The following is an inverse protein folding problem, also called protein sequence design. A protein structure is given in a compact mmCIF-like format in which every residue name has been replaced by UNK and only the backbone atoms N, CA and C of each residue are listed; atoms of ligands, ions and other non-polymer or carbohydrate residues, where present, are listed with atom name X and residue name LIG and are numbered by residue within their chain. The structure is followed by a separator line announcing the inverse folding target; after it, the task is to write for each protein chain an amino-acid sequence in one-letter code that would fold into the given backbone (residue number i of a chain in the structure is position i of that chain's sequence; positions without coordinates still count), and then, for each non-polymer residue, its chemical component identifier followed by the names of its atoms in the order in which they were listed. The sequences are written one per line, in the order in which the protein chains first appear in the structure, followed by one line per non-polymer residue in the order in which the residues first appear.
data_IF_300001316232
#
_entry.id   IF_300001316232
#
_cell.length_a   1.000
_cell.length_b   1.000
_cell.length_c   1.000
_cell.angle_alpha   90.00
_cell.angle_beta   90.00
_cell.angle_gamma   90.00
#
_symmetry.space_group_name_H-M   'P 1'
#
loop_
_entity.id
_entity.type
_entity.pdbx_description
1 polymer ?
#
# COMPACT_ATOMS: atom_id res chain seq x y z
N UNK A 1 22.57 -20.19 -23.05
CA UNK A 1 22.76 -21.29 -21.85
C UNK A 1 23.78 -20.77 -20.93
N UNK A 2 23.75 -19.37 -20.56
CA UNK A 2 24.77 -18.63 -19.36
C UNK A 2 23.75 -17.40 -18.65
N UNK A 3 22.71 -17.45 -19.00
CA UNK A 3 21.54 -16.29 -18.00
C UNK A 3 20.94 -17.29 -17.21
N UNK A 4 20.77 -18.26 -16.82
CA UNK A 4 20.14 -18.97 -15.86
C UNK A 4 20.35 -19.80 -14.67
N UNK A 5 22.09 -19.49 -14.91
CA UNK A 5 22.85 -19.84 -13.46
C UNK A 5 23.02 -18.66 -12.19
N UNK A 6 22.41 -17.35 -12.62
CA UNK A 6 22.92 -16.16 -11.87
C UNK A 6 21.00 -15.97 -11.14
N UNK A 7 20.37 -16.91 -11.14
CA UNK A 7 18.92 -17.65 -10.34
C UNK A 7 18.63 -17.65 -9.58
N UNK A 8 20.07 -18.62 -8.86
CA UNK A 8 19.99 -19.17 -7.80
C UNK A 8 20.61 -18.73 -6.52
N UNK A 9 21.30 -17.88 -6.83
CA UNK A 9 22.37 -17.47 -5.56
C UNK A 9 21.43 -15.59 -5.41
N UNK A 10 20.57 -15.40 -6.05
CA UNK A 10 19.77 -14.11 -5.82
C UNK A 10 18.57 -13.87 -5.99
N UNK A 11 17.41 -13.34 -5.14
CA UNK A 11 16.24 -13.51 -5.30
C UNK A 11 15.96 -11.98 -5.10
N UNK A 12 14.99 -11.18 -5.93
CA UNK A 12 14.58 -9.80 -6.15
C UNK A 12 12.80 -9.86 -5.87
N UNK A 13 12.22 -9.24 -5.02
CA UNK A 13 10.81 -9.39 -5.13
C UNK A 13 10.65 -7.47 -5.14
N UNK A 14 10.15 -7.40 -5.99
CA UNK A 14 9.60 -5.93 -6.26
C UNK A 14 8.13 -6.13 -5.32
N UNK A 15 8.01 -5.04 -4.49
CA UNK A 15 7.05 -4.68 -3.68
C UNK A 15 5.92 -3.40 -4.07
N UNK A 16 4.57 -3.46 -4.87
CA UNK A 16 4.00 -3.01 -5.21
C UNK A 16 3.72 -1.46 -4.43
N UNK A 17 3.52 -0.02 -4.42
CA UNK A 17 3.31 0.81 -3.76
C UNK A 17 1.83 1.05 -3.81
N UNK A 18 1.46 2.53 -3.78
CA UNK A 18 0.25 3.18 -3.96
C UNK A 18 -0.34 3.77 -5.48
N UNK A 19 0.54 3.19 -5.91
CA UNK A 19 0.24 3.28 -7.82
C UNK A 19 -0.79 1.96 -8.10
N UNK A 20 -1.63 1.42 -7.56
CA UNK A 20 -2.90 0.56 -7.95
C UNK A 20 -3.68 1.65 -8.23
N UNK A 21 -4.12 0.59 -9.66
CA UNK A 21 -5.60 1.40 -10.05
C UNK A 21 -6.39 1.51 -9.46
N UNK A 22 -7.39 0.86 -7.84
CA UNK A 22 -8.04 1.08 -7.46
C UNK A 22 -7.68 2.76 -6.65
N UNK A 23 -6.57 2.99 -6.18
CA UNK A 23 -6.32 4.67 -5.97
C UNK A 23 -6.50 5.52 -6.96
N UNK A 24 -6.23 5.15 -8.04
CA UNK A 24 -6.13 5.86 -9.13
C UNK A 24 -8.23 6.22 -9.42
N UNK A 25 -8.98 5.34 -9.24
CA UNK A 25 -10.56 5.46 -9.00
C UNK A 25 -10.88 6.06 -8.11
N UNK A 26 -10.71 6.13 -7.07
CA UNK A 26 -10.86 6.45 -5.97
C UNK A 26 -10.41 7.71 -6.14
N UNK A 27 -9.27 7.92 -5.87
CA UNK A 27 -8.58 9.95 -6.00
C UNK A 27 -9.96 10.52 -7.33
N UNK A 28 -10.18 9.57 -8.30
CA UNK A 28 -11.06 10.25 -9.45
C UNK A 28 -12.54 10.86 -8.94
N UNK A 29 -12.56 9.38 -8.22
CA UNK A 29 -14.42 9.88 -7.80
C UNK A 29 -14.11 10.99 -6.70
N UNK A 30 -12.98 11.20 -5.89
CA UNK A 30 -12.70 11.76 -4.69
C UNK A 30 -12.81 13.50 -4.88
N UNK A 31 -12.09 13.37 -6.49
CA UNK A 31 -11.72 15.04 -7.12
C UNK A 31 -13.10 15.04 -7.63
N UNK A 32 -14.08 14.68 -8.68
CA UNK A 32 -15.20 14.85 -9.03
C UNK A 32 -16.21 14.83 -7.81
N UNK A 33 -16.03 14.37 -6.62
CA UNK A 33 -16.97 14.77 -5.67
C UNK A 33 -16.69 15.87 -5.19
N UNK A 34 -15.76 16.22 -4.41
CA UNK A 34 -14.91 16.98 -3.72
C UNK A 34 -15.32 18.35 -4.63
N UNK A 35 -14.83 18.60 -6.01
CA UNK A 35 -14.81 19.92 -6.36
C UNK A 35 -16.76 20.07 -6.37
N UNK A 36 -17.25 19.18 -7.01
CA UNK A 36 -18.47 19.04 -6.85
C UNK A 36 -19.47 19.68 -5.48
N UNK A 37 -18.71 18.83 -4.73
CA UNK A 37 -19.42 19.57 -3.50
C UNK A 37 -18.69 21.41 -2.98
N UNK A 38 -18.10 21.26 -3.84
CA UNK A 38 -17.63 23.17 -3.17
C UNK A 38 -18.52 23.78 -4.13
N UNK A 39 -18.45 23.43 -5.05
CA UNK A 39 -18.91 24.25 -6.32
C UNK A 39 -20.36 24.52 -6.14
N UNK A 40 -21.16 23.54 -5.23
CA UNK A 40 -22.65 23.44 -5.01
C UNK A 40 -22.92 24.41 -3.59
N UNK A 41 -21.92 23.67 -2.34
CA UNK A 41 -22.26 25.23 -1.73
C UNK A 41 -21.86 26.75 -2.44
N UNK A 42 -21.35 27.25 -3.29
CA UNK A 42 -20.94 28.45 -3.98
C UNK A 42 -22.48 28.93 -4.33
N UNK A 43 -22.64 27.78 -5.65
CA UNK A 43 -24.06 27.74 -5.73
C UNK A 43 -24.75 28.68 -5.18
N UNK A 44 -24.85 27.76 -3.90
CA UNK A 44 -26.01 28.06 -3.04
C UNK A 44 -25.60 29.30 -2.45
N UNK A 45 -24.67 29.64 -2.38
CA UNK A 45 -24.23 31.18 -1.26
C UNK A 45 -24.52 32.15 -2.62
N UNK A 46 -24.01 31.88 -3.78
CA UNK A 46 -24.65 33.14 -4.81
C UNK A 46 -26.01 33.29 -5.55
N UNK A 47 -26.48 31.97 -5.08
CA UNK A 47 -27.94 31.94 -5.99
C UNK A 47 -27.57 31.66 -7.54
N UNK A 48 -26.67 31.22 -7.91
CA UNK A 48 -26.21 30.89 -9.29
C UNK A 48 -25.77 29.41 -9.97
N UNK A 49 -26.51 28.68 -10.50
CA UNK A 49 -26.02 26.96 -10.67
C UNK A 49 -24.93 27.51 -11.47
N UNK A 50 -23.25 27.09 -11.20
CA UNK A 50 -22.01 26.51 -11.40
C UNK A 50 -22.07 24.74 -11.57
N UNK A 51 -23.08 24.06 -11.27
CA UNK A 51 -22.98 22.48 -11.64
C UNK A 51 -23.66 22.61 -13.26
N UNK A 52 -23.46 21.61 -14.17
CA UNK A 52 -24.17 21.18 -15.11
C UNK A 52 -25.52 20.55 -14.63
N UNK A 53 -25.57 19.73 -13.65
CA UNK A 53 -26.55 18.72 -13.53
C UNK A 53 -27.41 19.77 -12.12
N UNK A 54 -28.57 19.30 -12.12
CA UNK A 54 -29.09 19.99 -10.85
C UNK A 54 -29.48 21.54 -10.56
N UNK A 55 -30.02 21.74 -9.47
CA UNK A 55 -30.16 23.29 -9.44
C UNK A 55 -29.65 23.88 -7.71
N UNK A 56 -28.39 23.79 -7.59
CA UNK A 56 -27.63 23.62 -6.10
C UNK A 56 -28.03 25.34 -5.73
N UNK A 57 -28.23 26.67 -6.60
CA UNK A 57 -28.68 27.48 -6.12
C UNK A 57 -29.51 27.84 -5.35
N UNK A 58 -30.81 26.69 -5.67
CA UNK A 58 -32.02 26.82 -4.87
C UNK A 58 -32.31 26.11 -3.26
N UNK A 59 -31.18 25.92 -2.84
CA UNK A 59 -30.60 25.10 -1.93
C UNK A 59 -30.36 26.33 -1.25
N UNK A 60 -31.10 26.15 0.27
CA UNK A 60 -30.57 27.00 1.61
C UNK A 60 -28.99 26.52 2.03
N UNK A 61 -28.65 28.53 1.84
CA UNK A 61 -27.42 28.17 1.95
C UNK A 61 -26.95 28.06 3.41
N UNK A 62 -27.86 28.14 4.72
CA UNK A 62 -27.57 27.87 5.89
C UNK A 62 -28.65 26.95 6.30
N UNK A 63 -28.87 25.69 6.67
CA UNK A 63 -27.88 24.62 6.87
C UNK A 63 -26.96 24.10 5.43
N UNK A 64 -27.51 24.08 4.44
CA UNK A 64 -27.68 23.19 3.47
C UNK A 64 -25.98 23.60 2.44
N UNK A 65 -25.74 24.44 2.54
CA UNK A 65 -24.71 25.19 1.27
C UNK A 65 -23.49 24.56 2.07
N UNK A 66 -23.40 25.08 3.63
CA UNK A 66 -22.13 25.16 4.29
C UNK A 66 -21.91 23.83 4.22
N UNK A 67 -22.79 23.08 4.51
CA UNK A 67 -22.01 21.81 5.27
C UNK A 67 -21.57 21.10 3.53
N UNK A 68 -22.34 20.95 2.65
CA UNK A 68 -21.76 20.62 1.50
C UNK A 68 -20.58 21.53 1.41
N UNK A 69 -20.04 22.67 1.34
CA UNK A 69 -19.03 23.29 1.70
C UNK A 69 -17.95 22.57 2.53
N UNK A 70 -18.06 22.27 3.39
CA UNK A 70 -17.34 21.86 4.91
C UNK A 70 -16.71 20.23 4.16
N UNK A 71 -17.54 19.50 3.39
CA UNK A 71 -17.49 17.65 3.10
C UNK A 71 -16.58 18.06 2.21
N UNK A 72 -17.22 19.15 1.18
CA UNK A 72 -16.05 19.51 -0.42
C UNK A 72 -14.57 19.97 -0.09
N UNK A 73 -14.41 21.16 1.23
CA UNK A 73 -12.95 21.33 1.53
C UNK A 73 -12.49 19.68 2.23
N UNK A 74 -13.27 19.45 3.06
CA UNK A 74 -12.17 18.16 3.48
C UNK A 74 -12.15 17.00 2.53
N UNK A 75 -12.90 16.29 1.67
CA UNK A 75 -12.61 15.80 0.65
C UNK A 75 -11.39 15.75 -0.22
N UNK A 76 -11.82 17.25 -0.71
CA UNK A 76 -10.32 17.64 -1.26
C UNK A 76 -9.52 17.60 -0.56
N UNK A 77 -8.91 18.06 0.76
CA UNK A 77 -7.71 17.66 1.46
C UNK A 77 -7.48 16.38 1.67
N UNK A 78 -8.05 15.42 1.75
CA UNK A 78 -7.79 14.21 1.71
C UNK A 78 -7.41 13.66 0.52
N UNK A 79 -8.09 14.16 -0.87
CA UNK A 79 -7.95 13.73 -1.89
C UNK A 79 -6.48 14.13 -2.52
N UNK A 80 -5.91 15.60 -2.04
CA UNK A 80 -4.88 15.90 -1.97
C UNK A 80 -3.85 15.07 -1.77
N UNK A 81 -4.54 14.82 -0.59
CA UNK A 81 -2.98 13.72 0.06
C UNK A 81 -3.33 12.21 -0.61
N UNK A 82 -4.06 11.75 -0.74
CA UNK A 82 -3.90 10.53 -1.39
C UNK A 82 -3.27 10.75 -2.80
N UNK A 83 -3.34 11.71 -3.49
CA UNK A 83 -2.09 12.19 -5.02
C UNK A 83 -1.20 11.79 -4.79
N UNK A 84 -0.73 12.70 -3.54
CA UNK A 84 0.59 12.92 -3.13
C UNK A 84 0.73 11.54 -2.51
N UNK A 85 0.21 10.81 -1.64
CA UNK A 85 0.61 9.45 -2.05
C UNK A 85 0.87 8.81 -3.26
N UNK A 86 -0.01 8.65 -4.17
CA UNK A 86 0.25 7.78 -5.36
C UNK A 86 1.47 8.53 -6.06
N UNK A 87 1.86 9.09 -6.08
CA UNK A 87 3.06 10.58 -6.84
C UNK A 87 4.05 9.68 -6.67
N UNK A 88 4.59 10.00 -4.92
CA UNK A 88 5.58 9.55 -4.28
C UNK A 88 5.77 7.75 -4.64
N UNK A 89 4.82 7.15 -4.94
CA UNK A 89 4.16 5.62 -5.18
C UNK A 89 4.72 5.36 -3.60
N UNK A 90 4.31 5.65 -2.25
CA UNK A 90 4.39 5.59 -1.15
C UNK A 90 3.99 3.87 -0.76
N UNK A 91 4.79 3.51 -0.01
CA UNK A 91 5.23 2.03 -0.08
C UNK A 91 5.75 0.71 -0.49
N UNK A 92 6.16 1.36 -1.72
CA UNK A 92 6.84 0.53 -2.92
C UNK A 92 8.05 0.18 -2.41
N UNK A 93 8.65 -0.59 -3.00
CA UNK A 93 10.13 -1.14 -3.05
C UNK A 93 10.53 -2.79 -3.05
N UNK A 94 11.54 -3.15 -2.65
CA UNK A 94 12.22 -4.31 -3.29
C UNK A 94 12.45 -5.20 -1.80
N UNK A 95 12.50 -6.25 -2.23
CA UNK A 95 13.41 -7.14 -1.05
C UNK A 95 14.29 -7.97 -2.04
N UNK A 96 15.59 -8.08 -1.56
CA UNK A 96 16.56 -8.32 -2.10
C UNK A 96 17.37 -9.38 -1.41
N UNK A 97 17.81 -10.31 -2.13
CA UNK A 97 18.35 -11.46 -1.52
C UNK A 97 19.54 -11.80 -1.82
N UNK A 98 20.73 -12.11 -1.24
CA UNK A 98 21.91 -12.38 -1.88
C UNK A 98 22.65 -13.29 -0.90
N UNK A 99 22.42 -14.91 -1.59
CA UNK A 99 23.18 -16.22 -0.89
C UNK A 99 24.97 -15.73 -0.72
N UNK A 100 25.64 -15.47 -1.98
CA UNK A 100 26.82 -15.02 -1.80
C UNK A 100 27.23 -14.29 -0.65
N UNK A 101 26.62 -13.15 -0.71
CA UNK A 101 26.65 -12.16 0.63
C UNK A 101 26.14 -12.64 1.70
N UNK A 102 25.46 -13.59 2.07
CA UNK A 102 24.77 -13.82 3.13
C UNK A 102 23.51 -13.07 3.76
N UNK A 103 23.22 -11.72 2.80
CA UNK A 103 22.94 -10.45 3.23
C UNK A 103 21.43 -10.45 2.52
N UNK A 104 20.00 -9.26 3.29
CA UNK A 104 19.03 -9.34 3.12
C UNK A 104 19.33 -7.86 3.11
N UNK A 105 18.46 -7.29 1.91
CA UNK A 105 18.55 -6.20 1.70
C UNK A 105 16.81 -5.68 1.72
N UNK A 106 15.90 -4.82 2.52
CA UNK A 106 14.80 -4.25 2.17
C UNK A 106 14.66 -3.18 2.28
N UNK A 107 13.87 -1.98 1.52
CA UNK A 107 13.97 -1.34 0.82
C UNK A 107 12.23 -1.19 0.76
N UNK A 108 12.10 0.11 0.86
CA UNK A 108 10.44 1.01 1.17
C UNK A 108 10.26 2.17 0.87
N UNK A 109 9.67 2.89 0.27
CA UNK A 109 9.92 4.30 -0.09
C UNK A 109 8.62 4.71 1.07
N UNK A 110 9.15 5.60 2.01
CA UNK A 110 8.45 6.12 3.19
C UNK A 110 7.92 7.39 2.78
N UNK A 111 7.03 8.30 3.73
CA UNK A 111 6.20 9.34 3.49
C UNK A 111 7.60 10.31 3.03
N UNK A 112 8.13 10.32 4.28
CA UNK A 112 9.06 11.76 4.04
C UNK A 112 11.29 11.34 3.77
N UNK A 113 11.03 9.53 4.44
CA UNK A 113 12.10 9.71 4.13
C UNK A 113 12.23 7.36 3.94
N UNK A 114 12.89 7.36 3.33
CA UNK A 114 12.54 6.20 2.27
C UNK A 114 13.55 5.02 3.89
N UNK A 115 12.97 3.72 3.92
CA UNK A 115 13.29 2.50 4.74
C UNK A 115 14.08 1.90 3.97
N UNK A 116 15.24 1.57 4.69
CA UNK A 116 16.38 0.50 4.27
C UNK A 116 17.06 -0.34 5.28
N UNK A 117 16.66 -1.69 5.30
CA UNK A 117 16.97 -2.35 6.23
C UNK A 117 17.88 -3.56 5.51
N UNK A 118 19.04 -3.43 6.31
CA UNK A 118 20.54 -4.47 5.99
C UNK A 118 20.11 -5.89 7.11
N UNK A 119 20.20 -6.78 6.69
CA UNK A 119 20.25 -8.30 7.41
C UNK A 119 21.18 -8.87 7.32
N UNK A 120 22.00 -10.18 7.72
CA UNK A 120 22.51 -10.96 7.58
C UNK A 120 21.61 -12.09 8.00
N UNK A 121 22.13 -13.25 7.18
CA UNK A 121 21.28 -14.90 7.13
C UNK A 121 21.41 -15.18 8.69
N UNK A 122 21.83 -15.01 9.36
CA UNK A 122 22.16 -15.55 10.34
C UNK A 122 21.25 -14.52 11.47
N UNK A 123 20.87 -13.59 11.25
CA UNK A 123 19.93 -12.77 12.29
C UNK A 123 18.85 -13.40 11.92
N UNK A 124 18.13 -14.08 10.92
CA UNK A 124 16.94 -14.30 10.67
C UNK A 124 16.86 -15.73 11.43
N UNK A 125 15.80 -16.09 12.40
CA UNK A 125 15.46 -16.90 13.23
C UNK A 125 14.34 -17.71 12.16
N UNK A 126 13.62 -17.37 11.00
CA UNK A 126 12.28 -18.30 10.92
C UNK A 126 11.41 -17.37 9.31
N UNK A 127 10.98 -17.85 8.34
CA UNK A 127 10.34 -17.22 8.00
C UNK A 127 9.11 -17.23 8.08
N UNK A 128 8.16 -16.34 8.28
CA UNK A 128 6.54 -16.70 9.32
C UNK A 128 5.53 -16.36 8.03
N UNK A 129 4.58 -17.23 7.57
CA UNK A 129 3.28 -16.78 7.13
C UNK A 129 2.03 -16.24 7.66
N UNK A 130 2.15 -14.80 7.64
CA UNK A 130 0.72 -14.70 8.53
C UNK A 130 -0.49 -14.61 7.66
N UNK A 131 -0.89 -15.21 8.30
CA UNK A 131 -2.74 -15.84 7.64
C UNK A 131 -3.68 -15.33 8.09
N UNK A 132 -4.10 -14.64 8.19
CA UNK A 132 -5.92 -14.65 8.87
C UNK A 132 -6.86 -14.48 7.75
N UNK A 133 -8.35 -15.18 8.17
CA UNK A 133 -8.83 -15.06 7.22
C UNK A 133 -9.87 -14.45 7.95
N UNK A 134 -11.06 -14.20 7.28
CA UNK A 134 -12.32 -13.12 7.97
C UNK A 134 -12.40 -12.07 7.96
N UNK A 135 -12.93 -10.91 7.98
CA UNK A 135 -13.44 -9.73 7.55
C UNK A 135 -12.66 -8.81 7.28
N UNK A 136 -11.48 -8.99 7.69
CA UNK A 136 -9.96 -8.19 7.20
C UNK A 136 -8.41 -9.10 6.99
N UNK A 137 -8.79 -9.48 5.65
CA UNK A 137 -8.27 -11.01 5.33
C UNK A 137 -6.45 -11.05 5.64
N UNK A 138 -5.77 -11.21 5.76
CA UNK A 138 -4.32 -11.06 6.04
C UNK A 138 -3.72 -12.02 5.47
N UNK A 139 -2.95 -12.09 4.26
CA UNK A 139 -2.22 -12.63 3.90
C UNK A 139 -0.88 -12.38 3.23
N UNK A 140 0.31 -12.80 4.44
CA UNK A 140 2.05 -11.71 4.56
C UNK A 140 2.94 -12.49 4.56
N UNK A 141 4.00 -12.16 4.28
CA UNK A 141 5.34 -13.37 4.49
C UNK A 141 6.00 -12.22 5.26
N UNK A 142 6.27 -12.43 6.39
CA UNK A 142 7.69 -12.09 7.48
C UNK A 142 8.92 -12.70 7.86
N UNK A 143 9.71 -11.82 7.93
CA UNK A 143 11.13 -12.74 8.67
C UNK A 143 10.66 -12.16 10.16
N UNK A 144 11.13 -13.69 10.56
CA UNK A 144 11.06 -13.58 11.96
C UNK A 144 12.99 -13.55 12.25
N UNK A 145 13.24 -12.43 13.27
CA UNK A 145 14.41 -12.02 13.55
C UNK A 145 14.64 -12.63 14.98
N UNK A 146 16.32 -12.87 14.95
CA UNK A 146 16.50 -13.00 16.59
C UNK A 146 16.77 -11.99 16.92
N UNK A 147 16.26 -11.70 18.32
CA UNK A 147 16.08 -10.82 19.51
C UNK A 147 15.13 -9.80 19.06
N UNK A 148 14.36 -9.66 18.17
CA UNK A 148 13.44 -8.76 17.87
C UNK A 148 12.00 -9.71 17.77
N UNK A 149 11.05 -8.71 19.00
CA UNK A 149 9.70 -9.29 19.29
C UNK A 149 8.79 -9.38 18.14
N UNK A 150 8.91 -8.62 17.00
CA UNK A 150 8.07 -8.13 15.84
C UNK A 150 8.43 -9.09 14.90
N UNK A 151 7.76 -9.93 13.93
CA UNK A 151 8.11 -10.26 12.75
C UNK A 151 8.80 -9.28 11.69
N UNK A 152 9.23 -8.77 10.68
CA UNK A 152 9.68 -7.68 9.22
C UNK A 152 8.79 -8.47 8.91
N UNK A 153 7.76 -7.23 7.88
CA UNK A 153 7.13 -7.39 6.62
C UNK A 153 7.81 -7.44 5.59
N UNK A 154 7.77 -8.44 4.86
CA UNK A 154 8.30 -9.24 3.30
C UNK A 154 7.24 -8.61 2.00
N UNK A 155 5.80 -8.62 2.46
CA UNK A 155 4.54 -8.40 1.59
C UNK A 155 4.58 -6.78 1.63
N UNK A 156 4.04 -6.53 0.64
CA UNK A 156 3.52 -5.08 0.66
C UNK A 156 2.06 -4.57 1.83
N UNK A 157 1.82 -3.20 1.58
CA UNK A 157 0.69 -3.43 2.35
C UNK A 157 -0.68 -3.67 1.74
N UNK A 158 -1.53 -4.06 1.75
CA UNK A 158 -3.02 -4.21 0.98
C UNK A 158 -2.67 -5.33 -0.16
N UNK A 159 -1.53 -6.16 -0.36
CA UNK A 159 -1.41 -6.71 -1.23
C UNK A 159 -1.97 -8.50 -0.69
N UNK A 160 -3.10 -8.45 -1.66
CA UNK A 160 -4.05 -9.86 -1.23
C UNK A 160 -3.31 -10.70 -2.57
N UNK A 161 -2.61 -11.89 -2.24
CA UNK A 161 -2.04 -12.81 -2.95
C UNK A 161 -3.01 -13.90 -2.57
N UNK A 162 -3.34 -14.76 -3.71
CA UNK A 162 -3.60 -16.25 -3.25
C UNK A 162 -2.82 -17.15 -2.09
N UNK A 163 -3.70 -17.63 -1.24
CA UNK A 163 -2.68 -18.12 -0.21
C UNK A 163 -1.52 -19.62 -0.88
N UNK A 164 -2.52 -20.35 -1.77
CA UNK A 164 -1.12 -20.90 -2.51
C UNK A 164 0.12 -20.41 -3.01
N UNK A 165 0.17 -19.65 -3.59
CA UNK A 165 1.23 -18.31 -4.15
C UNK A 165 2.29 -17.90 -3.04
N UNK A 166 1.04 -17.35 -1.65
CA UNK A 166 1.76 -17.25 -0.41
C UNK A 166 2.75 -18.11 0.06
N UNK A 167 2.02 -19.20 0.55
CA UNK A 167 2.79 -20.73 0.64
C UNK A 167 4.02 -20.77 0.06
N UNK A 168 3.79 -20.90 -1.41
CA UNK A 168 4.72 -21.12 -2.22
C UNK A 168 6.06 -20.19 -2.40
N UNK A 169 5.88 -19.19 -2.58
CA UNK A 169 6.53 -18.00 -2.01
C UNK A 169 7.81 -17.99 -0.70
N UNK A 170 6.45 -18.55 0.40
CA UNK A 170 7.37 -18.50 1.55
C UNK A 170 8.21 -20.15 2.06
N UNK A 171 7.65 -21.02 1.14
CA UNK A 171 8.52 -21.92 1.20
C UNK A 171 9.68 -22.06 0.53
N UNK A 172 9.81 -21.27 -0.60
CA UNK A 172 11.14 -21.21 -1.36
C UNK A 172 11.75 -19.99 -0.89
N UNK A 173 11.66 -19.76 -0.41
CA UNK A 173 12.04 -18.31 0.61
C UNK A 173 13.06 -18.75 1.74
N UNK A 174 12.28 -19.78 2.16
CA UNK A 174 12.68 -20.65 3.67
C UNK A 174 14.01 -21.08 3.24
N UNK A 175 13.54 -22.04 2.18
CA UNK A 175 14.60 -23.01 1.46
C UNK A 175 15.86 -22.33 1.27
N UNK A 176 15.63 -21.29 0.64
CA UNK A 176 16.98 -20.14 0.30
C UNK A 176 17.48 -19.82 1.10
N UNK A 177 16.98 -19.28 2.11
CA UNK A 177 17.76 -19.19 3.67
C UNK A 177 18.11 -19.88 4.53
N UNK A 178 17.74 -21.03 4.33
CA UNK A 178 18.18 -22.65 4.98
C UNK A 178 17.29 -21.85 5.99
N UNK A 179 15.99 -21.97 6.41
CA UNK A 179 15.65 -21.44 7.70
C UNK A 179 13.81 -21.85 8.12
N UNK A 180 13.67 -22.78 8.94
CA UNK A 180 11.79 -23.34 9.15
C UNK A 180 11.08 -21.78 8.36
N UNK A 181 10.04 -22.37 7.95
CA UNK A 181 8.12 -22.11 8.00
C UNK A 181 7.67 -22.55 9.10
N UNK A 182 6.98 -20.83 9.40
CA UNK A 182 6.18 -20.78 10.41
C UNK A 182 4.99 -20.42 9.86
N UNK A 183 3.55 -20.97 10.19
CA UNK A 183 2.35 -20.49 10.10
C UNK A 183 1.75 -21.14 9.43
N UNK A 184 2.21 -22.27 8.52
CA UNK A 184 1.26 -23.71 8.11
C UNK A 184 0.06 -24.34 9.06
N UNK A 185 -1.15 -23.52 9.04
CA UNK A 185 -1.91 -24.59 9.87
C UNK A 185 -3.09 -25.66 9.10
#
# INVERSE_FOLDING_TARGET
MKSDLKSFDKIEQKIGGSRKISNYIIGGMLTIGGIGFVLASISSYTGRDLLPLGNPSSLLFIPQGIIMGAYGVIANLLNFYLWYLVYINFGSGSNYFDKSSKSVEIRRKGLFKDIEVKLNFDEIKSVKLDISEGFNPRRRIALVLKGRKKPLPLSGAGELKPLLQVEEEGARLAKFLDVNLEGLK
#
